data_IF_090513293003
#
_entry.id   IF_090513293003
#
_cell.length_a   1.000
_cell.length_b   1.000
_cell.length_c   1.000
_cell.angle_alpha   90.00
_cell.angle_beta   90.00
_cell.angle_gamma   90.00
#
_symmetry.space_group_name_H-M   'P 1'
#
loop_
_entity.id
_entity.type
_entity.pdbx_description
1 polymer ?
#
# COMPACT_ATOMS: atom_id res chain seq x y z
N UNK A 1 7.81 -28.88 -20.15
CA UNK A 1 8.76 -28.35 -20.45
C UNK A 1 8.91 -27.83 -18.85
N UNK A 2 10.02 -28.22 -18.40
CA UNK A 2 10.47 -27.05 -17.39
C UNK A 2 11.54 -26.18 -17.99
N UNK A 3 10.56 -25.00 -17.96
CA UNK A 3 10.61 -24.07 -18.16
C UNK A 3 11.18 -22.98 -16.65
N UNK A 4 12.00 -21.97 -17.17
CA UNK A 4 12.43 -21.16 -15.91
C UNK A 4 11.19 -20.35 -15.50
N UNK A 5 10.89 -19.63 -14.37
CA UNK A 5 10.09 -18.50 -14.24
C UNK A 5 11.20 -17.98 -13.77
N UNK A 6 10.84 -16.22 -14.60
CA UNK A 6 11.62 -14.89 -14.40
C UNK A 6 10.81 -14.06 -13.44
N UNK A 7 11.05 -13.79 -12.11
CA UNK A 7 10.21 -12.72 -11.69
C UNK A 7 11.11 -11.55 -11.64
N UNK A 8 10.96 -10.18 -11.73
CA UNK A 8 11.16 -9.04 -12.10
C UNK A 8 10.86 -8.07 -10.74
N UNK A 9 11.54 -7.81 -9.49
CA UNK A 9 11.28 -6.99 -8.48
C UNK A 9 11.21 -8.06 -7.23
N UNK A 10 12.03 -7.51 -5.99
CA UNK A 10 12.24 -8.38 -4.85
C UNK A 10 11.13 -7.76 -4.08
N UNK A 11 10.58 -6.87 -4.29
CA UNK A 11 9.47 -6.76 -3.21
C UNK A 11 8.46 -7.68 -2.82
N UNK A 12 6.97 -7.29 -2.06
CA UNK A 12 6.13 -7.96 -1.35
C UNK A 12 5.66 -8.83 -2.48
N UNK A 13 5.15 -8.70 -3.76
CA UNK A 13 4.48 -9.37 -4.71
C UNK A 13 5.62 -10.88 -5.27
N UNK A 14 6.90 -10.01 -5.37
CA UNK A 14 7.86 -10.84 -5.92
C UNK A 14 7.95 -11.94 -5.02
N UNK A 15 8.57 -11.68 -4.11
CA UNK A 15 9.05 -12.35 -2.90
C UNK A 15 8.33 -13.46 -2.53
N UNK A 16 7.01 -13.07 -2.54
CA UNK A 16 5.64 -14.21 -2.15
C UNK A 16 5.84 -15.01 -3.77
N UNK A 17 5.82 -14.52 -4.53
CA UNK A 17 5.38 -15.47 -6.27
C UNK A 17 6.44 -16.68 -6.17
N UNK A 18 7.92 -15.81 -6.05
CA UNK A 18 8.81 -16.86 -5.94
C UNK A 18 9.15 -18.19 -4.83
N UNK A 19 8.21 -17.92 -3.83
CA UNK A 19 8.74 -18.46 -2.48
C UNK A 19 7.65 -19.61 -2.85
N UNK A 20 6.72 -19.30 -3.34
CA UNK A 20 5.31 -19.98 -3.81
C UNK A 20 5.79 -20.93 -4.75
N UNK A 21 6.07 -20.43 -5.60
CA UNK A 21 6.37 -20.93 -7.09
C UNK A 21 7.64 -22.42 -7.35
N UNK A 22 8.89 -21.61 -6.31
CA UNK A 22 9.89 -22.51 -5.94
C UNK A 22 9.53 -24.13 -5.66
N UNK A 23 8.50 -24.31 -5.17
CA UNK A 23 8.19 -26.08 -4.93
C UNK A 23 7.89 -26.68 -6.29
N UNK A 24 7.94 -25.85 -7.55
CA UNK A 24 7.11 -26.51 -8.67
C UNK A 24 7.84 -26.11 -10.12
N UNK A 25 8.64 -24.91 -9.91
CA UNK A 25 9.28 -24.79 -10.83
C UNK A 25 10.90 -24.09 -10.53
N UNK A 26 11.71 -23.89 -11.80
CA UNK A 26 13.24 -23.06 -11.27
C UNK A 26 12.74 -21.72 -11.37
N UNK A 27 13.02 -21.21 -10.40
CA UNK A 27 12.22 -19.15 -10.21
C UNK A 27 13.85 -18.73 -10.17
N UNK A 28 13.93 -17.68 -10.64
CA UNK A 28 14.80 -16.70 -11.39
C UNK A 28 14.34 -14.85 -10.40
N UNK A 29 14.82 -14.39 -9.22
CA UNK A 29 14.52 -13.29 -8.89
C UNK A 29 15.53 -12.24 -9.90
N UNK A 30 15.24 -11.47 -10.40
CA UNK A 30 15.86 -9.92 -10.81
C UNK A 30 15.66 -8.72 -9.85
N UNK A 31 16.42 -8.01 -8.94
CA UNK A 31 16.18 -7.05 -8.41
C UNK A 31 17.21 -5.79 -8.86
N UNK A 32 16.60 -4.51 -8.98
CA UNK A 32 17.71 -3.75 -9.28
C UNK A 32 18.27 -2.85 -8.01
N UNK A 33 17.83 -3.19 -6.56
CA UNK A 33 18.43 -2.92 -5.56
C UNK A 33 19.22 -3.71 -5.18
N UNK A 34 19.99 -3.75 -3.91
CA UNK A 34 20.94 -4.58 -2.94
C UNK A 34 20.16 -5.54 -2.63
N UNK A 35 21.07 -6.65 -1.96
CA UNK A 35 20.13 -7.87 -1.08
C UNK A 35 19.75 -7.14 0.35
N UNK A 36 20.74 -6.35 0.81
CA UNK A 36 21.03 -5.98 2.32
C UNK A 36 20.95 -4.54 2.84
N UNK A 37 20.79 -3.56 1.63
CA UNK A 37 20.22 -2.15 1.79
C UNK A 37 19.51 -1.81 1.15
N UNK A 38 18.52 -0.94 1.50
CA UNK A 38 17.63 -0.02 0.89
C UNK A 38 18.04 0.95 -0.08
N UNK A 39 17.74 1.13 -1.27
CA UNK A 39 18.01 2.13 -1.47
C UNK A 39 16.80 3.04 -1.96
N UNK A 40 16.87 4.30 -1.73
CA UNK A 40 16.02 5.09 -2.07
C UNK A 40 15.99 5.86 -4.19
N UNK A 41 14.85 5.67 -4.95
CA UNK A 41 15.48 6.52 -6.28
C UNK A 41 15.26 7.60 -6.52
N UNK A 42 15.60 8.44 -6.79
CA UNK A 42 15.32 9.49 -7.24
C UNK A 42 14.23 9.76 -7.65
N UNK A 43 13.03 10.84 -7.59
CA UNK A 43 11.97 10.95 -7.92
C UNK A 43 11.53 12.31 -8.12
N UNK A 44 11.68 13.10 -9.74
CA UNK A 44 11.17 13.57 -9.58
C UNK A 44 9.64 14.24 -9.80
N UNK A 45 9.00 15.00 -9.16
CA UNK A 45 8.00 15.23 -8.90
C UNK A 45 7.53 16.43 -9.95
N UNK A 46 6.51 16.73 -10.83
CA UNK A 46 5.76 17.50 -11.63
C UNK A 46 5.07 18.08 -10.97
N UNK A 47 3.95 18.40 -9.67
CA UNK A 47 3.33 18.92 -8.78
C UNK A 47 3.98 18.61 -7.01
N UNK A 48 2.85 17.68 -7.06
CA UNK A 48 3.05 17.38 -5.56
C UNK A 48 4.19 16.36 -5.06
N UNK A 49 5.20 16.59 -4.15
CA UNK A 49 5.69 15.22 -3.97
C UNK A 49 4.54 14.44 -2.94
N UNK A 50 4.94 13.37 -2.80
CA UNK A 50 4.32 12.26 -2.30
C UNK A 50 4.63 12.28 -0.33
N UNK A 51 5.60 12.56 -0.29
CA UNK A 51 6.04 13.10 1.02
C UNK A 51 7.28 13.49 1.32
N UNK A 52 7.44 14.33 2.63
CA UNK A 52 8.74 14.58 3.14
C UNK A 52 10.05 13.19 3.03
N UNK A 53 9.27 12.35 3.29
CA UNK A 53 10.39 10.72 2.90
C UNK A 53 10.34 10.02 2.37
N UNK A 54 10.65 9.04 1.86
CA UNK A 54 11.07 8.17 0.51
C UNK A 54 9.68 7.34 1.09
N UNK A 55 8.77 6.93 -0.30
CA UNK A 55 7.51 6.52 -0.31
C UNK A 55 7.50 4.97 -0.67
N UNK A 56 9.20 5.17 -1.75
CA UNK A 56 9.02 3.71 -2.30
C UNK A 56 10.92 3.56 -2.43
N UNK A 57 11.24 2.14 -2.46
CA UNK A 57 12.40 1.88 -2.43
C UNK A 57 12.65 0.86 -2.93
N UNK A 58 13.87 0.75 -3.56
CA UNK A 58 14.61 -0.94 -3.88
C UNK A 58 15.38 -1.15 -2.61
N UNK A 59 15.12 -2.99 -3.35
CA UNK A 59 16.27 -4.10 -2.78
C UNK A 59 15.52 -4.79 -2.09
N UNK A 60 16.22 -5.67 -1.52
CA UNK A 60 15.39 -7.03 -0.79
C UNK A 60 14.27 -6.86 -0.27
N UNK A 61 13.03 -6.98 -0.41
CA UNK A 61 11.82 -6.95 0.10
C UNK A 61 10.94 -5.57 -0.03
N UNK A 62 11.73 -4.69 -1.21
CA UNK A 62 11.32 -3.42 -1.44
C UNK A 62 10.69 -2.81 -0.48
N UNK A 63 9.63 -1.85 -0.89
CA UNK A 63 8.87 -0.97 -0.26
C UNK A 63 8.01 -1.57 1.20
N UNK A 64 8.24 -2.94 1.29
CA UNK A 64 7.85 -3.85 2.69
C UNK A 64 8.90 -2.98 3.79
N UNK A 65 9.84 -2.38 3.28
CA UNK A 65 11.12 -2.26 4.28
C UNK A 65 10.58 -0.87 4.93
N UNK A 66 9.57 0.09 4.22
CA UNK A 66 8.97 1.19 4.97
C UNK A 66 7.74 1.03 5.49
N UNK A 67 7.13 -0.06 5.73
CA UNK A 67 5.85 -0.79 6.03
C UNK A 67 5.59 -1.10 7.69
N UNK A 68 4.86 -0.45 7.60
CA UNK A 68 3.70 -0.24 9.53
C UNK A 68 3.34 -1.92 9.64
N UNK A 69 3.27 -2.37 8.51
CA UNK A 69 2.48 -4.22 8.80
C UNK A 69 1.31 -4.17 9.19
N UNK A 70 0.29 -2.90 8.30
CA UNK A 70 -0.92 -2.62 9.18
C UNK A 70 -2.20 -3.87 7.89
N UNK A 71 -2.59 -4.82 8.37
CA UNK A 71 -3.28 -5.50 7.64
C UNK A 71 -4.86 -5.36 7.75
N UNK A 72 -5.42 -4.93 6.39
CA UNK A 72 -6.81 -4.84 6.11
C UNK A 72 -7.01 -4.91 4.98
N UNK A 73 -8.01 -5.79 4.64
CA UNK A 73 -8.53 -6.41 3.16
C UNK A 73 -9.27 -5.18 2.28
N UNK A 74 -9.12 -5.45 1.21
CA UNK A 74 -10.04 -4.56 0.63
C UNK A 74 -11.20 -5.26 0.16
N UNK A 75 -12.43 -4.19 0.44
CA UNK A 75 -13.50 -4.67 0.60
C UNK A 75 -14.18 -4.78 -0.95
N UNK A 76 -14.99 -5.66 -1.43
CA UNK A 76 -15.23 -5.71 -2.73
C UNK A 76 -16.70 -4.53 -2.42
N UNK A 77 -17.20 -4.08 -1.83
CA UNK A 77 -18.78 -3.49 -1.98
C UNK A 77 -18.21 -2.11 -1.87
N UNK A 78 -16.64 -1.79 -1.53
CA UNK A 78 -16.31 -0.52 -2.28
C UNK A 78 -15.51 -0.16 -3.29
N UNK A 79 -15.84 -1.26 -4.50
CA UNK A 79 -14.78 -1.29 -5.84
C UNK A 79 -16.06 -1.51 -6.77
N UNK A 80 -16.17 0.03 -7.77
CA UNK A 80 -16.78 0.09 -8.60
C UNK A 80 -16.73 -0.68 -9.81
N UNK A 81 -15.02 -1.06 -9.85
CA UNK A 81 -14.97 -2.07 -11.08
C UNK A 81 -15.30 -3.30 -11.48
N UNK A 82 -15.61 -3.27 -11.94
CA UNK A 82 -16.57 -5.30 -12.33
C UNK A 82 -15.86 -6.34 -12.52
N UNK A 83 -14.63 -6.15 -13.66
CA UNK A 83 -13.58 -6.62 -13.37
C UNK A 83 -12.19 -6.80 -12.55
N UNK A 84 -11.89 -5.55 -11.59
CA UNK A 84 -11.10 -5.81 -10.52
C UNK A 84 -11.79 -6.54 -9.44
N UNK A 85 -13.33 -6.54 -9.18
CA UNK A 85 -14.23 -6.89 -8.11
C UNK A 85 -14.14 -8.60 -8.13
N UNK A 86 -13.88 -8.74 -9.67
CA UNK A 86 -13.83 -10.60 -9.36
C UNK A 86 -12.83 -10.77 -9.77
N UNK A 87 -11.33 -10.05 -10.03
CA UNK A 87 -10.24 -10.56 -9.49
C UNK A 87 -10.06 -10.75 -8.30
N UNK A 88 -10.31 -9.69 -7.36
CA UNK A 88 -10.50 -9.50 -5.67
C UNK A 88 -11.61 -10.72 -5.51
N UNK A 89 -12.50 -11.32 -5.99
CA UNK A 89 -13.27 -12.51 -5.71
C UNK A 89 -12.19 -13.77 -5.71
N UNK A 90 -11.78 -13.88 -6.87
CA UNK A 90 -10.63 -15.53 -6.72
C UNK A 90 -9.40 -15.17 -6.08
N UNK A 91 -9.46 -13.86 -5.70
CA UNK A 91 -7.95 -13.61 -4.55
C UNK A 91 -8.59 -14.16 -3.32
N UNK A 92 -9.94 -14.05 -2.86
CA UNK A 92 -10.44 -13.91 -1.58
C UNK A 92 -9.77 -15.12 -1.00
N UNK A 93 -10.19 -16.56 -1.62
CA UNK A 93 -9.57 -17.27 -0.73
C UNK A 93 -7.95 -17.63 -0.70
N UNK A 94 -6.79 -16.74 -1.04
CA UNK A 94 -5.97 -16.48 -0.34
C UNK A 94 -5.30 -15.61 0.91
N UNK A 95 -6.20 -15.07 1.23
CA UNK A 95 -6.59 -14.34 2.53
C UNK A 95 -5.59 -14.74 3.69
N UNK A 96 -6.52 -15.78 4.56
CA UNK A 96 -5.23 -16.63 5.33
C UNK A 96 -3.72 -16.40 5.51
N UNK A 97 -3.77 -17.51 4.09
CA UNK A 97 -2.10 -17.37 3.18
C UNK A 97 -1.74 -16.46 3.34
N UNK A 98 -2.10 -15.41 2.77
CA UNK A 98 -1.03 -14.08 2.09
C UNK A 98 -0.82 -13.15 3.86
N UNK A 99 -1.70 -13.45 4.84
CA UNK A 99 -1.25 -12.46 6.35
C UNK A 99 -0.40 -13.43 6.73
N UNK A 100 -0.60 -14.69 7.02
CA UNK A 100 0.32 -15.68 7.22
C UNK A 100 1.80 -15.33 6.85
N UNK A 101 2.07 -15.18 5.40
CA UNK A 101 3.13 -14.58 4.90
C UNK A 101 3.39 -13.36 5.33
N UNK A 102 2.48 -12.72 5.70
CA UNK A 102 2.75 -11.38 6.28
C UNK A 102 2.73 -11.27 8.16
N UNK A 103 3.47 -12.29 8.55
CA UNK A 103 3.38 -12.68 9.84
C UNK A 103 2.32 -12.55 10.96
N UNK A 104 0.99 -13.00 10.36
CA UNK A 104 -0.09 -13.22 11.01
C UNK A 104 0.03 -14.56 10.83
N UNK A 105 0.42 -15.75 12.38
CA UNK A 105 0.61 -16.71 12.51
C UNK A 105 -0.46 -17.71 13.23
N UNK A 106 -1.02 -16.97 14.09
CA UNK A 106 -1.48 -17.64 15.34
C UNK A 106 -2.75 -18.18 15.08
N UNK A 107 -3.77 -17.48 13.82
CA UNK A 107 -5.70 -17.89 14.16
C UNK A 107 -5.51 -17.89 12.32
N UNK A 108 -6.41 -18.29 11.63
CA UNK A 108 -6.82 -17.53 10.63
C UNK A 108 -7.60 -15.95 10.55
N UNK A 109 -6.42 -15.07 9.63
CA UNK A 109 -6.64 -13.96 9.31
C UNK A 109 -8.28 -13.67 9.52
N UNK A 110 -8.48 -14.39 8.31
CA UNK A 110 -10.51 -13.84 8.54
C UNK A 110 -11.34 -14.37 9.41
N UNK A 111 -11.09 -14.86 10.66
CA UNK A 111 -11.62 -15.39 11.46
C UNK A 111 -11.28 -14.30 12.72
N UNK A 112 -10.10 -13.82 12.54
CA UNK A 112 -9.66 -12.91 13.57
C UNK A 112 -10.09 -11.73 13.52
N UNK A 113 -10.05 -11.29 12.08
CA UNK A 113 -10.96 -10.22 11.66
C UNK A 113 -12.01 -9.90 11.39
N UNK A 114 -12.57 -10.97 11.11
CA UNK A 114 -13.93 -10.69 11.37
C UNK A 114 -14.54 -10.14 13.06
N UNK A 115 -14.14 -11.38 14.17
CA UNK A 115 -14.34 -11.01 15.23
C UNK A 115 -14.20 -9.54 15.59
N UNK A 116 -12.78 -9.17 15.35
CA UNK A 116 -12.58 -7.59 15.76
C UNK A 116 -13.31 -6.89 14.89
N UNK A 117 -13.66 -6.81 13.95
CA UNK A 117 -14.79 -5.98 13.26
C UNK A 117 -15.89 -6.20 13.81
N UNK A 118 -16.38 -7.32 14.64
CA UNK A 118 -17.81 -7.57 15.10
C UNK A 118 -17.71 -6.81 16.54
N UNK A 119 -16.76 -6.78 17.13
CA UNK A 119 -16.51 -6.04 18.48
C UNK A 119 -16.45 -4.77 18.36
N UNK A 120 -15.57 -3.88 17.48
CA UNK A 120 -15.71 -2.81 16.70
C UNK A 120 -17.13 -2.02 16.72
N UNK A 121 -17.51 -2.54 16.15
CA UNK A 121 -18.76 -2.41 15.41
C UNK A 121 -20.35 -2.45 16.77
N UNK A 122 -19.77 -3.24 17.61
CA UNK A 122 -21.33 -2.68 18.70
C UNK A 122 -20.68 -1.96 19.69
N UNK A 123 -18.98 -1.58 19.54
CA UNK A 123 -18.89 -0.34 20.00
C UNK A 123 -19.17 1.00 19.55
N UNK A 124 -19.30 0.58 18.42
CA UNK A 124 -19.32 1.93 17.36
C UNK A 124 -21.44 2.17 17.84
N UNK A 125 -22.01 0.74 17.96
CA UNK A 125 -23.19 0.93 17.84
C UNK A 125 -23.84 1.55 19.45
N UNK A 126 -22.80 1.56 20.54
CA UNK A 126 -22.96 2.09 21.64
C UNK A 126 -22.63 3.56 21.73
N UNK A 127 -21.35 3.66 21.11
CA UNK A 127 -21.41 5.19 20.90
C UNK A 127 -22.45 5.96 20.24
N UNK A 128 -23.33 5.16 18.77
CA UNK A 128 -24.60 6.10 18.35
C UNK A 128 -24.12 7.57 17.47
N UNK A 129 -22.56 6.75 17.02
CA UNK A 129 -21.83 7.91 17.01
C UNK A 129 -21.89 7.90 15.22
N UNK A 130 -21.29 6.79 14.51
CA UNK A 130 -20.34 6.25 12.91
C UNK A 130 -21.66 6.05 12.55
N UNK A 131 -22.49 6.36 11.78
CA UNK A 131 -23.65 6.14 10.66
C UNK A 131 -22.97 4.73 9.78
N UNK A 132 -21.78 5.05 9.17
CA UNK A 132 -20.98 4.33 8.30
C UNK A 132 -20.43 3.54 8.68
N UNK A 133 -20.66 3.03 10.05
CA UNK A 133 -19.91 2.23 10.45
C UNK A 133 -18.34 2.09 10.94
N UNK A 134 -17.92 0.95 11.43
CA UNK A 134 -16.41 0.91 11.52
C UNK A 134 -15.78 -0.40 11.14
N UNK A 135 -14.13 0.02 10.82
CA UNK A 135 -13.76 -1.40 10.30
C UNK A 135 -12.32 -1.12 11.13
N UNK A 136 -11.44 -1.92 10.63
CA UNK A 136 -10.19 -2.47 11.43
C UNK A 136 -9.26 -2.63 10.36
N UNK A 137 -7.91 -1.58 11.00
CA UNK A 137 -6.48 -2.72 10.59
C UNK A 137 -5.86 -3.38 12.00
N UNK A 138 -5.37 -4.22 11.24
CA UNK A 138 -4.42 -5.88 12.51
C UNK A 138 -3.01 -5.32 12.00
N UNK A 139 -2.68 -5.61 12.88
CA UNK A 139 -0.78 -5.53 13.37
C UNK A 139 -0.41 -6.40 13.84
N UNK A 140 0.29 -7.71 12.82
CA UNK A 140 0.95 -8.25 13.63
C UNK A 140 2.37 -8.15 14.78
N UNK A 141 2.21 -8.12 16.07
CA UNK A 141 3.18 -8.00 16.75
C UNK A 141 4.93 -8.11 15.96
N UNK A 142 4.94 -9.68 15.85
CA UNK A 142 6.15 -9.88 15.70
C UNK A 142 6.44 -9.37 14.10
N UNK A 143 6.94 -8.19 13.64
CA UNK A 143 7.08 -8.13 12.21
C UNK A 143 8.45 -8.92 11.82
N UNK A 144 8.85 -9.50 11.30
CA UNK A 144 10.55 -9.90 10.12
C UNK A 144 10.26 -9.00 8.45
N UNK A 145 11.93 -9.10 8.09
CA UNK A 145 11.78 -8.75 7.29
C UNK A 145 11.07 -9.66 6.02
N UNK A 146 10.86 -9.48 5.15
CA UNK A 146 10.50 -11.08 3.97
C UNK A 146 12.12 -11.21 3.72
N UNK A 147 11.74 -12.72 3.62
CA UNK A 147 13.02 -13.61 3.30
C UNK A 147 12.81 -14.31 2.10
N UNK A 148 13.65 -14.38 1.16
CA UNK A 148 13.24 -15.25 0.30
C UNK A 148 13.56 -16.95 0.52
N UNK A 149 13.00 -17.80 0.13
CA UNK A 149 13.61 -19.04 -0.02
C UNK A 149 14.84 -19.41 -0.59
N UNK A 150 15.77 -20.10 -0.52
CA UNK A 150 17.27 -20.38 -0.56
C UNK A 150 17.58 -20.71 -1.61
N UNK A 151 16.84 -21.73 -2.43
CA UNK A 151 16.61 -22.56 -3.39
C UNK A 151 16.48 -21.81 -4.63
N UNK A 152 15.57 -20.21 -4.40
CA UNK A 152 14.98 -19.01 -5.82
C UNK A 152 16.73 -18.88 -5.96
N UNK A 153 17.37 -18.28 -7.15
CA UNK A 153 18.28 -18.01 -7.81
C UNK A 153 17.91 -17.02 -7.76
N UNK A 154 18.76 -15.74 -6.88
CA UNK A 154 18.62 -14.44 -6.65
C UNK A 154 19.67 -13.72 -7.52
N UNK A 155 19.50 -12.30 -8.15
CA UNK A 155 20.42 -11.67 -8.77
C UNK A 155 20.26 -10.44 -8.33
N UNK A 156 20.93 -9.35 -7.68
CA UNK A 156 20.70 -8.54 -7.01
C UNK A 156 21.43 -7.05 -7.62
N UNK A 157 21.53 -5.91 -7.95
CA UNK A 157 22.24 -4.45 -8.92
C UNK A 157 21.79 -4.89 -10.05
N UNK A 158 20.34 -5.35 -10.56
CA UNK A 158 20.64 -5.68 -11.93
C UNK A 158 19.78 -4.07 -12.84
N UNK A 159 20.91 -3.94 -13.46
CA UNK A 159 20.65 -2.78 -14.61
C UNK A 159 20.65 -3.36 -16.15
N UNK A 160 19.83 -2.65 -17.22
CA UNK A 160 19.56 -2.75 -18.64
C UNK A 160 18.89 -4.23 -18.97
N UNK A 161 17.76 -4.22 -18.10
CA UNK A 161 16.97 -5.35 -18.65
C UNK A 161 16.32 -5.02 -19.55
N UNK A 162 16.87 -6.33 -20.66
CA UNK A 162 16.70 -6.25 -22.29
C UNK A 162 15.32 -7.62 -22.64
N UNK A 163 14.37 -7.66 -23.65
CA UNK A 163 13.77 -9.00 -23.93
C UNK A 163 13.81 -9.11 -25.36
N UNK A 164 14.28 -10.80 -25.47
CA UNK A 164 13.91 -11.04 -26.85
C UNK A 164 13.13 -12.01 -26.76
N UNK A 165 11.81 -11.69 -27.82
CA UNK A 165 10.60 -11.94 -28.36
C UNK A 165 10.88 -13.08 -29.37
N UNK A 166 10.35 -14.32 -29.46
CA UNK A 166 10.04 -15.00 -30.13
C UNK A 166 8.12 -15.24 -30.68
N UNK A 167 7.79 -14.84 -31.71
CA UNK A 167 6.11 -14.41 -32.16
C UNK A 167 5.67 -13.66 -30.56
N UNK A 168 4.50 -13.98 -29.98
CA UNK A 168 3.93 -13.31 -28.43
C UNK A 168 4.53 -13.81 -27.98
N UNK A 169 6.03 -14.29 -27.86
CA UNK A 169 6.19 -15.42 -26.48
C UNK A 169 7.91 -14.38 -26.06
N UNK A 170 8.05 -13.91 -24.71
CA UNK A 170 9.53 -13.62 -24.51
C UNK A 170 10.48 -15.11 -24.35
N UNK A 171 11.39 -15.25 -24.96
CA UNK A 171 12.00 -16.36 -25.21
C UNK A 171 12.87 -15.88 -24.19
N UNK A 172 13.94 -14.84 -24.17
CA UNK A 172 15.19 -14.52 -23.20
C UNK A 172 15.21 -13.37 -22.61
N UNK A 173 15.38 -13.15 -21.32
CA UNK A 173 15.61 -11.92 -20.65
C UNK A 173 17.21 -11.88 -20.43
N UNK A 174 17.66 -10.38 -21.12
CA UNK A 174 19.21 -9.97 -21.16
C UNK A 174 18.99 -8.59 -20.18
N UNK A 175 20.14 -9.39 -19.19
CA UNK A 175 20.30 -7.99 -18.23
C UNK A 175 21.65 -8.01 -17.35
N UNK A 176 22.41 -7.00 -17.19
CA UNK A 176 23.94 -6.51 -16.89
C UNK A 176 23.63 -6.45 -15.28
N UNK A 177 24.81 -7.02 -14.59
CA UNK A 177 25.20 -6.95 -13.14
C UNK A 177 26.61 -6.37 -13.10
N UNK A 178 27.20 -5.21 -12.82
CA UNK A 178 28.22 -4.32 -13.07
C UNK A 178 28.69 -4.58 -14.59
N UNK A 179 29.63 -4.86 -15.00
CA UNK A 179 29.69 -4.70 -16.71
C UNK A 179 29.26 -6.11 -16.96
N UNK A 180 29.27 -7.22 -16.18
CA UNK A 180 28.63 -8.65 -16.98
C UNK A 180 27.40 -8.73 -17.44
N UNK A 181 27.71 -9.05 -18.59
CA UNK A 181 25.45 -9.84 -19.60
C UNK A 181 25.47 -10.92 -18.57
N UNK A 182 24.48 -10.93 -18.67
CA UNK A 182 23.14 -12.39 -18.60
C UNK A 182 22.78 -12.65 -19.33
N UNK A 183 21.95 -13.79 -20.07
CA UNK A 183 21.16 -14.42 -20.79
C UNK A 183 20.43 -15.13 -20.36
N UNK A 184 19.12 -15.22 -19.63
CA UNK A 184 18.24 -16.43 -19.32
C UNK A 184 16.98 -16.59 -20.03
N UNK A 185 16.81 -17.63 -20.81
CA UNK A 185 15.54 -18.32 -21.45
C UNK A 185 14.44 -18.47 -20.09
N UNK A 186 13.27 -17.88 -20.73
CA UNK A 186 11.97 -17.67 -19.99
C UNK A 186 11.02 -18.15 -20.41
N UNK A 187 10.49 -19.40 -19.68
CA UNK A 187 9.01 -19.65 -19.92
C UNK A 187 8.18 -18.57 -19.55
N UNK A 188 7.81 -18.48 -18.72
CA UNK A 188 7.14 -16.86 -17.77
C UNK A 188 8.15 -16.09 -17.24
N UNK A 189 7.51 -15.10 -17.35
CA UNK A 189 8.17 -13.19 -16.77
C UNK A 189 6.69 -12.85 -16.47
N UNK A 190 7.23 -12.71 -14.94
CA UNK A 190 6.02 -11.98 -13.93
C UNK A 190 7.38 -10.53 -13.58
N UNK A 191 6.45 -9.81 -13.87
CA UNK A 191 6.69 -8.47 -13.26
C UNK A 191 6.38 -7.93 -12.17
N UNK A 192 6.88 -7.45 -11.09
CA UNK A 192 6.39 -7.65 -9.85
C UNK A 192 7.14 -6.01 -9.41
N UNK A 193 7.20 -4.85 -10.08
CA UNK A 193 8.50 -4.11 -9.55
C UNK A 193 7.42 -3.03 -8.94
N UNK A 194 6.58 -3.21 -8.49
CA UNK A 194 5.37 -2.10 -7.90
C UNK A 194 4.90 -1.24 -8.40
N UNK A 195 4.25 -0.51 -8.41
CA UNK A 195 3.35 0.58 -9.19
C UNK A 195 4.25 1.90 -9.35
N UNK A 196 5.28 2.08 -8.98
CA UNK A 196 6.23 3.21 -9.44
C UNK A 196 7.63 2.44 -10.53
N UNK A 197 7.71 1.19 -10.18
CA UNK A 197 9.06 0.14 -11.43
C UNK A 197 8.48 -0.05 -12.42
N UNK A 198 7.18 -0.85 -12.42
CA UNK A 198 6.11 -1.95 -13.52
C UNK A 198 6.33 -1.39 -14.78
N UNK A 199 5.91 0.32 -14.89
CA UNK A 199 5.85 1.24 -15.57
C UNK A 199 6.96 0.98 -16.97
N UNK A 200 8.16 1.21 -16.02
CA UNK A 200 9.61 0.94 -16.61
C UNK A 200 9.57 -0.35 -17.72
N UNK A 201 9.43 -1.35 -16.76
CA UNK A 201 10.30 -2.78 -17.20
C UNK A 201 9.08 -2.88 -18.42
N UNK A 202 7.39 -2.59 -18.09
CA UNK A 202 6.46 -3.19 -19.08
C UNK A 202 6.79 -2.03 -20.24
N UNK A 203 7.44 -0.76 -20.44
CA UNK A 203 8.03 -0.01 -22.11
C UNK A 203 8.67 -0.93 -22.59
N UNK A 204 10.05 -1.62 -21.70
CA UNK A 204 10.78 -2.17 -22.42
C UNK A 204 10.38 -3.81 -23.10
N UNK A 205 9.52 -4.13 -22.61
CA UNK A 205 8.45 -5.33 -23.23
C UNK A 205 7.52 -4.73 -24.48
N UNK A 206 7.20 -3.53 -24.09
CA UNK A 206 5.99 -3.10 -25.16
C UNK A 206 6.91 -2.79 -26.53
N UNK A 207 8.28 -2.12 -26.14
CA UNK A 207 8.95 -1.68 -27.42
C UNK A 207 9.78 -2.48 -27.69
N UNK A 208 9.99 -4.07 -27.21
CA UNK A 208 10.99 -4.92 -27.48
C UNK A 208 9.66 -6.02 -28.61
N UNK A 209 8.15 -5.74 -28.52
CA UNK A 209 7.21 -6.53 -28.93
C UNK A 209 6.69 -5.79 -29.97
N UNK A 210 7.42 -4.49 -30.64
CA UNK A 210 6.61 -3.41 -31.15
C UNK A 210 5.15 -3.41 -31.43
N UNK A 211 4.46 -3.55 -29.94
CA UNK A 211 3.57 -3.04 -29.80
C UNK A 211 3.12 -1.76 -29.41
N UNK A 212 2.28 -0.74 -29.85
CA UNK A 212 2.04 0.50 -28.95
C UNK A 212 1.28 0.72 -28.20
N UNK A 213 1.30 1.19 -27.07
CA UNK A 213 0.53 1.30 -25.91
C UNK A 213 1.06 2.88 -25.04
N UNK A 214 -0.02 3.29 -25.04
CA UNK A 214 0.22 4.79 -24.59
C UNK A 214 -0.10 5.23 -22.93
N UNK A 215 -0.82 4.49 -22.47
CA UNK A 215 -1.81 4.72 -21.09
C UNK A 215 -0.85 4.20 -20.04
N UNK A 216 0.79 3.42 -20.47
CA UNK A 216 1.07 3.17 -19.64
C UNK A 216 1.33 4.18 -18.63
N UNK A 217 1.24 3.78 -16.97
CA UNK A 217 1.44 4.60 -15.87
C UNK A 217 0.59 5.57 -15.60
N UNK A 218 -0.48 5.36 -16.70
CA UNK A 218 -1.57 6.39 -16.61
C UNK A 218 -2.56 6.08 -15.55
N UNK A 219 -3.01 7.17 -14.71
CA UNK A 219 -4.15 6.42 -13.52
C UNK A 219 -3.61 6.65 -12.23
N UNK A 220 -2.59 6.88 -12.19
CA UNK A 220 -1.78 6.59 -10.62
C UNK A 220 -2.94 6.75 -9.58
N UNK A 221 -3.00 6.29 -8.50
CA UNK A 221 -3.85 5.96 -7.19
C UNK A 221 -2.69 6.42 -6.10
N UNK A 222 -3.14 7.33 -4.77
CA UNK A 222 -2.48 7.31 -3.43
C UNK A 222 -3.58 6.71 -2.50
N UNK A 223 -3.13 7.81 -1.20
CA UNK A 223 -4.06 7.49 -0.33
C UNK A 223 -3.71 9.04 -0.23
N UNK A 224 -4.03 9.83 -0.34
CA UNK A 224 -4.04 10.96 0.63
C UNK A 224 -4.06 10.74 1.66
N UNK A 225 -3.23 11.27 2.76
CA UNK A 225 -3.40 10.88 4.09
C UNK A 225 -2.93 11.86 4.92
N UNK A 226 -3.85 12.46 6.57
CA UNK A 226 -2.80 13.47 7.03
C UNK A 226 -4.00 13.35 8.03
N UNK A 227 -2.86 13.76 9.39
CA UNK A 227 -3.56 14.54 10.55
C UNK A 227 -4.52 15.80 10.58
N UNK A 228 -5.65 15.53 10.26
CA UNK A 228 -6.55 16.87 9.95
C UNK A 228 -7.24 17.77 11.19
N UNK A 229 -6.87 17.26 12.75
CA UNK A 229 -7.65 17.62 13.92
C UNK A 229 -7.43 16.97 15.09
N UNK A 230 -8.08 17.45 16.04
CA UNK A 230 -7.92 16.80 17.91
C UNK A 230 -9.34 16.65 18.19
N UNK A 231 -9.38 15.50 18.62
CA UNK A 231 -10.93 15.46 19.41
C UNK A 231 -11.11 15.01 21.21
N UNK A 232 -11.04 15.62 21.69
CA UNK A 232 -11.17 15.12 23.44
C UNK A 232 -12.48 15.19 23.87
N UNK A 233 -12.76 13.41 23.96
CA UNK A 233 -13.98 12.54 24.34
C UNK A 233 -14.35 12.81 25.81
N UNK A 234 -15.27 12.72 26.28
CA UNK A 234 -16.41 13.21 26.94
C UNK A 234 -15.95 11.18 27.40
N UNK A 235 -15.73 11.90 29.50
CA UNK A 235 -15.00 10.56 30.22
C UNK A 235 -15.94 9.27 30.03
N UNK A 236 -17.11 9.29 30.12
CA UNK A 236 -18.40 8.35 29.76
C UNK A 236 -17.61 7.49 28.49
N UNK A 237 -17.10 7.95 27.38
CA UNK A 237 -16.63 7.37 26.37
C UNK A 237 -15.62 6.87 26.35
N UNK A 238 -14.55 7.50 27.25
CA UNK A 238 -12.95 7.47 27.26
C UNK A 238 -12.63 5.76 27.09
N UNK A 239 -13.18 4.71 27.57
CA UNK A 239 -13.19 3.37 27.68
C UNK A 239 -13.52 3.09 26.23
N UNK A 240 -14.64 3.30 25.96
CA UNK A 240 -14.86 2.79 24.19
C UNK A 240 -13.53 3.17 23.67
N UNK A 241 -13.53 4.48 23.77
CA UNK A 241 -12.63 5.26 22.78
C UNK A 241 -11.40 4.60 22.27
N UNK A 242 -10.57 4.54 23.53
CA UNK A 242 -9.30 3.56 23.48
C UNK A 242 -9.24 1.82 23.17
N UNK A 243 -10.34 1.86 23.50
CA UNK A 243 -10.50 0.33 22.75
C UNK A 243 -10.76 0.33 20.90
N UNK A 244 -11.41 1.14 20.67
CA UNK A 244 -11.13 1.37 19.27
C UNK A 244 -9.91 1.92 18.55
N UNK A 245 -9.51 2.83 19.52
CA UNK A 245 -8.62 3.43 18.88
C UNK A 245 -6.93 2.71 18.85
N UNK A 246 -6.95 1.59 19.89
CA UNK A 246 -5.92 0.43 20.06
C UNK A 246 -6.16 -0.26 21.10
N UNK A 247 -6.23 -1.69 20.69
CA UNK A 247 -6.77 -2.88 21.12
C UNK A 247 -5.71 -4.28 21.24
N UNK A 248 -5.07 -4.28 22.36
CA UNK A 248 -4.30 -5.42 22.15
C UNK A 248 -4.67 -7.01 22.78
N UNK A 249 -4.54 -7.65 21.52
CA UNK A 249 -5.38 -8.61 21.36
C UNK A 249 -4.02 -10.11 21.65
N UNK A 250 -2.72 -10.14 22.43
CA UNK A 250 -1.94 -10.99 22.48
C UNK A 250 -1.08 -10.61 21.66
N UNK A 251 -1.18 -11.41 20.00
CA UNK A 251 -0.39 -11.61 19.44
C UNK A 251 -0.45 -10.63 18.16
N UNK A 252 -1.57 -9.69 17.99
CA UNK A 252 -2.01 -8.77 17.05
C UNK A 252 -2.07 -7.65 17.98
N UNK A 253 -2.34 -6.52 17.49
CA UNK A 253 -2.72 -5.74 18.24
C UNK A 253 -4.03 -4.78 16.78
N UNK A 254 -5.11 -4.55 17.23
CA UNK A 254 -5.92 -4.05 16.53
C UNK A 254 -6.71 -2.17 16.39
N UNK A 255 -6.73 -1.48 15.21
CA UNK A 255 -7.18 -0.43 15.59
C UNK A 255 -8.26 0.14 14.23
N UNK A 256 -9.47 0.34 14.94
CA UNK A 256 -10.83 0.68 14.10
C UNK A 256 -10.62 2.15 13.34
N UNK A 257 -10.89 1.58 12.25
CA UNK A 257 -11.18 3.00 11.32
C UNK A 257 -12.54 3.24 11.20
N UNK A 258 -12.70 5.01 11.70
CA UNK A 258 -14.02 5.35 11.34
C UNK A 258 -14.39 5.28 10.04
N UNK A 259 -15.77 4.49 9.71
CA UNK A 259 -15.75 5.05 7.85
C UNK A 259 -16.51 5.60 7.82
N UNK A 260 -16.50 6.42 6.56
CA UNK A 260 -16.99 7.86 6.27
C UNK A 260 -17.18 7.34 4.73
N UNK A 261 -18.55 7.80 4.48
CA UNK A 261 -19.00 7.71 2.59
C UNK A 261 -19.54 9.02 2.59
N UNK A 262 -19.04 9.05 1.53
CA UNK A 262 -19.53 10.22 0.38
C UNK A 262 -21.23 10.18 0.37
N UNK A 263 -21.93 11.77 0.43
CA UNK A 263 -23.25 11.51 0.19
C UNK A 263 -23.54 10.60 -1.32
N UNK A 264 -22.95 10.42 -2.10
CA UNK A 264 -23.07 9.89 -3.90
C UNK A 264 -22.60 8.33 -3.74
N UNK A 265 -22.17 7.93 -2.95
CA UNK A 265 -21.61 6.71 -2.00
C UNK A 265 -20.39 6.31 -3.91
N UNK A 266 -19.64 7.34 -3.98
CA UNK A 266 -18.74 7.23 -5.15
C UNK A 266 -17.21 7.23 -3.76
N UNK A 267 -17.04 7.59 -2.71
CA UNK A 267 -15.74 7.61 -2.46
C UNK A 267 -16.17 7.14 -1.07
N UNK A 268 -15.15 6.00 -0.17
CA UNK A 268 -15.05 5.56 1.15
C UNK A 268 -13.52 6.27 1.31
N UNK A 269 -13.74 7.22 2.65
CA UNK A 269 -12.55 7.09 3.60
C UNK A 269 -12.40 7.03 4.70
N UNK A 270 -11.41 6.96 5.83
CA UNK A 270 -11.54 6.49 7.16
C UNK A 270 -11.10 7.80 7.87
N UNK A 271 -11.34 7.77 9.41
CA UNK A 271 -10.97 8.13 9.69
C UNK A 271 -10.47 7.56 11.73
N UNK A 272 -8.73 7.19 11.77
CA UNK A 272 -8.41 7.15 13.21
C UNK A 272 -8.42 7.67 14.42
N UNK A 273 -8.48 7.33 15.65
CA UNK A 273 -8.23 8.01 16.78
C UNK A 273 -6.77 7.31 16.89
N UNK A 274 -5.65 8.49 17.22
CA UNK A 274 -4.48 8.51 17.99
C UNK A 274 -4.34 9.25 19.05
N UNK A 275 -3.90 8.48 20.31
CA UNK A 275 -3.87 9.76 21.37
C UNK A 275 -2.84 10.47 20.68
N UNK A 276 -3.46 11.46 21.92
CA UNK A 276 -2.63 12.80 21.85
C UNK A 276 -2.69 13.41 22.99
N UNK A 277 -1.24 14.30 23.77
CA UNK A 277 -1.74 14.85 24.75
C UNK A 277 -2.63 16.58 24.94
N UNK A 278 -2.50 17.25 23.87
CA UNK A 278 -2.56 18.11 23.28
C UNK A 278 -3.51 18.75 22.57
N UNK A 279 -4.44 19.53 22.60
CA UNK A 279 -5.76 19.93 21.61
C UNK A 279 -4.77 20.63 20.68
N UNK A 280 -3.78 21.12 20.42
CA UNK A 280 -3.23 21.98 19.17
C UNK A 280 -2.95 21.29 17.91
N UNK A 281 -3.91 21.98 17.18
CA UNK A 281 -3.86 21.75 16.03
C UNK A 281 -3.11 21.96 14.51
N UNK A 282 -1.77 22.69 14.70
CA UNK A 282 -0.87 22.89 13.49
C UNK A 282 -0.30 22.14 12.90
N UNK A 283 -0.82 22.21 11.39
CA UNK A 283 0.17 21.66 10.25
C UNK A 283 1.70 21.74 10.78
N UNK A 284 2.24 22.40 11.07
CA UNK A 284 3.81 22.33 11.02
C UNK A 284 4.25 20.99 11.87
N UNK A 285 2.72 20.99 13.20
CA UNK A 285 3.54 19.72 14.18
C UNK A 285 3.07 18.55 13.57
N UNK A 286 1.91 18.71 12.51
CA UNK A 286 1.49 17.19 11.90
C UNK A 286 2.50 17.05 11.12
N UNK A 287 3.19 17.84 9.86
CA UNK A 287 4.07 17.64 9.07
C UNK A 287 5.75 16.87 9.80
N UNK A 288 5.82 17.48 10.81
CA UNK A 288 7.00 17.63 12.03
C UNK A 288 6.92 15.67 12.35
N UNK A 289 5.72 15.71 12.86
CA UNK A 289 5.27 14.05 13.47
C UNK A 289 5.38 13.28 12.37
N UNK A 290 4.98 13.01 10.98
CA UNK A 290 5.18 12.57 10.23
C UNK A 290 5.92 12.42 9.57
N UNK A 291 7.40 13.33 9.57
CA UNK A 291 8.59 13.50 9.09
C UNK A 291 9.31 12.91 10.43
N UNK A 292 9.20 12.61 11.92
CA UNK A 292 9.69 12.03 12.92
C UNK A 292 9.20 10.27 13.07
N UNK A 293 7.95 10.20 12.18
CA UNK A 293 7.22 8.13 12.21
C UNK A 293 8.04 7.55 10.97
N UNK A 294 8.17 8.17 9.97
CA UNK A 294 8.74 8.02 8.87
C UNK A 294 10.26 7.83 8.33
N UNK A 295 11.00 8.69 9.41
CA UNK A 295 12.23 8.34 9.32
C UNK A 295 13.41 7.36 9.70
N UNK A 296 14.03 6.41 9.32
CA UNK A 296 15.16 5.89 10.45
C UNK A 296 16.57 5.98 10.32
N UNK A 297 17.12 5.21 11.42
CA UNK A 297 18.43 5.55 11.75
C UNK A 297 18.63 6.98 12.02
N UNK A 298 20.06 7.51 11.49
CA UNK A 298 20.82 8.38 11.62
C UNK A 298 20.48 9.76 11.06
N UNK A 299 19.25 9.77 10.37
CA UNK A 299 18.49 11.15 9.56
C UNK A 299 16.99 11.09 10.51
N UNK A 300 16.37 10.24 11.83
CA UNK A 300 16.37 10.36 12.71
C UNK A 300 16.62 11.48 13.44
N UNK A 301 17.75 11.58 14.25
CA UNK A 301 18.63 12.22 14.62
C UNK A 301 18.84 13.35 14.60
N UNK A 302 18.93 14.10 13.28
CA UNK A 302 19.37 15.19 12.66
C UNK A 302 18.13 15.65 12.55
N UNK A 303 16.46 15.23 12.02
CA UNK A 303 15.30 16.02 12.54
C UNK A 303 14.97 16.13 14.16
N UNK A 304 15.57 15.60 14.96
CA UNK A 304 15.37 15.40 16.39
C UNK A 304 15.66 16.96 16.55
N UNK A 305 16.86 17.73 16.91
CA UNK A 305 17.20 18.70 16.66
C UNK A 305 16.40 20.46 16.22
N UNK A 306 14.58 19.84 16.93
CA UNK A 306 14.17 20.87 16.61
C UNK A 306 13.36 21.50 17.74
N UNK A 307 13.44 22.69 18.22
CA UNK A 307 12.65 23.18 19.37
C UNK A 307 11.04 22.36 19.57
N UNK A 308 10.63 22.25 18.32
CA UNK A 308 9.03 21.47 18.27
C UNK A 308 8.98 20.26 19.03
N UNK A 309 10.36 19.61 19.04
CA UNK A 309 10.34 18.01 20.20
C UNK A 309 9.68 18.40 21.18
N UNK A 310 9.71 19.44 22.06
CA UNK A 310 8.91 19.67 23.24
C UNK A 310 7.78 19.52 23.16
N UNK A 311 6.92 19.57 21.87
CA UNK A 311 5.76 19.85 21.96
C UNK A 311 4.86 18.29 22.70
N UNK A 312 4.05 18.36 23.54
CA UNK A 312 3.76 17.20 23.98
C UNK A 312 3.26 16.06 23.16
N UNK A 313 2.76 15.99 22.19
CA UNK A 313 2.08 15.05 21.11
C UNK A 313 3.48 14.62 20.90
N UNK A 314 5.14 15.09 20.66
CA UNK A 314 5.85 14.61 20.12
C UNK A 314 7.27 13.79 21.10
N UNK A 315 6.27 14.48 21.88
CA UNK A 315 6.97 13.27 23.18
C UNK A 315 6.07 12.18 23.85
N UNK A 316 4.73 12.14 23.58
CA UNK A 316 4.49 11.25 23.30
C UNK A 316 4.58 10.44 22.84
N UNK A 317 4.74 10.40 21.41
CA UNK A 317 5.55 9.34 20.00
C UNK A 317 6.67 8.88 20.29
N UNK A 318 7.61 9.61 20.64
CA UNK A 318 8.82 9.55 21.54
C UNK A 318 8.93 8.38 22.39
N UNK A 319 7.99 8.60 23.25
CA UNK A 319 7.75 7.79 24.50
C UNK A 319 7.33 6.70 23.94
N UNK A 320 6.28 6.38 23.53
CA UNK A 320 5.62 5.14 23.15
C UNK A 320 6.35 4.30 21.82
N UNK A 321 7.26 5.39 21.00
CA UNK A 321 7.96 4.25 20.08
C UNK A 321 9.47 3.32 21.33
N UNK A 322 9.29 4.57 22.04
CA UNK A 322 10.83 3.63 22.81
C UNK A 322 10.31 3.03 23.90
N UNK A 323 8.94 2.85 24.37
CA UNK A 323 8.84 2.16 25.40
C UNK A 323 7.50 0.81 24.74
N UNK A 324 7.57 1.23 24.09
CA UNK A 324 5.95 0.31 23.42
C UNK A 324 4.49 0.99 24.59
N UNK A 325 4.40 1.57 24.82
CA UNK A 325 3.52 2.29 25.80
C UNK A 325 2.35 3.69 24.95
N UNK A 326 1.72 3.32 25.40
CA UNK A 326 0.39 4.56 25.11
C UNK A 326 0.38 5.08 26.08
N UNK A 327 0.29 6.29 26.30
CA UNK A 327 0.07 7.36 27.76
C UNK A 327 -1.32 7.71 27.69
N UNK A 328 -2.12 7.06 28.67
CA UNK A 328 -3.36 7.17 28.74
C UNK A 328 -4.07 8.89 28.24
N UNK A 329 -5.06 8.93 27.35
CA UNK A 329 -5.31 10.22 27.41
C UNK A 329 -7.06 10.05 26.82
N UNK A 330 -7.88 11.51 27.06
CA UNK A 330 -9.35 11.12 26.25
C UNK A 330 -9.15 12.32 25.20
N UNK A 331 -8.06 12.74 24.83
CA UNK A 331 -7.37 13.81 24.04
C UNK A 331 -7.01 12.22 22.38
N UNK A 332 -7.45 12.58 21.34
CA UNK A 332 -6.87 11.93 19.80
C UNK A 332 -6.62 12.94 18.93
N UNK A 333 -5.11 12.59 18.43
CA UNK A 333 -5.40 13.17 16.72
C UNK A 333 -6.38 12.23 15.78
N UNK A 334 -6.76 13.38 14.77
CA UNK A 334 -7.73 12.81 14.19
C UNK A 334 -6.54 12.47 12.49
N UNK A 335 -6.21 11.10 12.25
CA UNK A 335 -5.73 10.80 11.13
C UNK A 335 -6.95 10.56 10.11
N UNK A 336 -6.78 11.32 9.32
CA UNK A 336 -7.76 11.13 7.61
C UNK A 336 -6.80 10.40 6.37
N UNK A 337 -7.87 9.09 6.28
CA UNK A 337 -7.31 8.71 4.85
C UNK A 337 -8.12 8.64 3.78
N UNK A 338 -7.88 9.39 2.67
CA UNK A 338 -8.63 9.72 1.90
C UNK A 338 -8.78 8.70 0.75
N UNK A 339 -9.66 8.17 -0.04
CA UNK A 339 -10.06 7.42 -0.85
C UNK A 339 -9.44 8.58 -2.05
N UNK A 340 -8.48 8.14 -3.44
CA UNK A 340 -8.56 8.68 -4.94
C UNK A 340 -9.16 7.56 -5.80
N UNK A 341 -10.12 8.40 -6.51
CA UNK A 341 -10.41 7.68 -7.85
C UNK A 341 -9.54 7.65 -9.33
N UNK A 342 -8.77 6.91 -10.17
CA UNK A 342 -8.37 6.90 -10.97
C UNK A 342 -8.77 8.26 -11.68
N UNK A 343 -7.72 8.41 -12.50
CA UNK A 343 -8.06 10.31 -12.68
C UNK A 343 -6.30 10.69 -13.68
N UNK A 344 -6.05 12.49 -13.53
CA UNK A 344 -4.92 12.06 -14.77
C UNK A 344 -3.53 11.93 -14.10
N UNK A 345 -3.89 11.86 -13.15
CA UNK A 345 -2.22 11.50 -12.35
C UNK A 345 -1.84 9.89 -12.85
N UNK A 346 -0.25 10.36 -12.70
CA UNK A 346 0.71 9.26 -14.02
C UNK A 346 1.95 9.10 -13.53
N UNK A 347 2.52 8.12 -13.66
CA UNK A 347 4.01 7.82 -13.29
C UNK A 347 4.69 7.40 -15.01
N UNK A 348 5.54 8.12 -14.84
CA UNK A 348 6.17 7.46 -16.19
C UNK A 348 8.03 8.15 -16.41
N UNK A 349 8.38 7.36 -17.13
CA UNK A 349 9.88 7.48 -17.03
C UNK A 349 10.45 8.58 -18.25
N UNK A 350 11.35 9.66 -18.39
CA UNK A 350 11.92 10.55 -18.85
C UNK A 350 13.26 10.10 -18.96
N UNK A 351 13.66 9.07 -20.09
CA UNK A 351 14.85 8.16 -20.01
C UNK A 351 14.78 7.04 -19.20
N UNK A 352 15.84 7.17 -18.39
CA UNK A 352 16.08 6.60 -16.66
C UNK A 352 15.09 7.70 -15.90
N UNK A 353 14.53 8.59 -15.96
CA UNK A 353 14.44 9.13 -14.57
C UNK A 353 12.76 9.05 -14.36
N UNK A 354 12.61 8.81 -12.88
CA UNK A 354 11.31 8.63 -12.80
C UNK A 354 10.99 10.03 -12.09
N UNK A 355 9.58 9.71 -13.18
CA UNK A 355 8.70 11.16 -13.14
C UNK A 355 7.37 10.92 -12.26
N UNK A 356 6.82 11.36 -11.66
CA UNK A 356 5.33 11.48 -10.87
C UNK A 356 4.70 12.66 -11.15
N UNK A 357 3.75 12.69 -11.53
CA UNK A 357 2.73 13.68 -11.66
C UNK A 357 1.44 13.51 -10.90
N UNK A 358 1.52 13.58 -9.33
CA UNK A 358 0.80 13.38 -8.24
C UNK A 358 -0.17 14.62 -7.90
N UNK A 359 -1.24 14.63 -8.00
CA UNK A 359 -2.43 15.92 -7.00
C UNK A 359 -3.59 15.36 -6.69
N UNK A 360 -4.27 16.08 -5.73
CA UNK A 360 -5.52 15.99 -5.87
C UNK A 360 -6.46 16.89 -6.06
N UNK A 361 -7.12 16.40 -6.84
CA UNK A 361 -7.90 17.57 -7.51
C UNK A 361 -9.02 18.52 -6.91
N UNK A 362 -9.33 19.50 -7.34
CA UNK A 362 -10.35 20.52 -6.48
C UNK A 362 -11.59 19.63 -6.16
N UNK A 363 -11.98 18.62 -7.01
CA UNK A 363 -13.51 17.97 -6.92
C UNK A 363 -13.05 16.73 -5.65
N UNK A 364 -12.18 15.92 -5.50
CA UNK A 364 -11.05 15.06 -4.71
C UNK A 364 -11.45 15.70 -3.00
N UNK A 365 -10.59 16.89 -3.49
CA UNK A 365 -10.75 17.79 -1.97
C UNK A 365 -11.75 18.35 -1.42
N UNK A 366 -12.92 18.94 -2.22
CA UNK A 366 -13.99 19.04 -1.75
C UNK A 366 -15.10 18.20 -1.24
N UNK A 367 -14.73 16.85 -1.72
CA UNK A 367 -15.20 15.87 -1.16
C UNK A 367 -14.87 15.35 0.66
N UNK A 368 -13.41 15.65 0.68
CA UNK A 368 -12.94 15.27 1.48
C UNK A 368 -12.87 16.72 2.68
N UNK A 369 -13.25 17.69 2.34
CA UNK A 369 -14.06 18.62 3.45
C UNK A 369 -15.53 18.46 3.84
N UNK A 370 -16.29 18.06 2.48
CA UNK A 370 -17.35 17.69 3.07
C UNK A 370 -17.42 16.52 4.23
N UNK A 371 -16.65 15.10 3.85
CA UNK A 371 -16.73 14.08 4.87
C UNK A 371 -15.78 14.83 6.39
N UNK A 372 -14.94 15.34 6.33
CA UNK A 372 -14.50 16.04 7.41
C UNK A 372 -15.51 16.79 8.29
N UNK A 373 -16.13 17.53 7.69
CA UNK A 373 -17.62 18.40 8.14
C UNK A 373 -18.65 17.29 8.55
N UNK A 374 -19.12 16.29 7.59
CA UNK A 374 -19.63 15.00 8.72
C UNK A 374 -18.80 14.89 9.61
N UNK A 375 -17.61 14.08 9.71
CA UNK A 375 -17.07 13.65 10.57
C UNK A 375 -17.30 14.62 11.99
N UNK A 376 -17.08 15.82 11.74
CA UNK A 376 -17.14 17.10 12.93
C UNK A 376 -18.51 17.02 13.56
N UNK A 377 -19.46 16.62 12.59
CA UNK A 377 -21.27 16.36 13.02
C UNK A 377 -21.31 15.56 13.99
N UNK A 378 -20.79 14.59 13.54
CA UNK A 378 -20.69 12.91 14.28
C UNK A 378 -19.85 12.57 15.76
N UNK A 379 -18.65 13.66 15.89
CA UNK A 379 -18.10 13.60 16.85
C UNK A 379 -18.65 14.97 18.01
N UNK A 380 -19.64 15.49 17.93
CA UNK A 380 -20.19 16.29 18.41
C UNK A 380 -21.01 15.76 19.76
N UNK A 381 -21.47 14.49 19.46
CA UNK A 381 -22.06 14.29 20.52
C UNK A 381 -21.82 13.07 21.60
N UNK A 382 -20.10 12.75 21.63
CA UNK A 382 -19.13 11.69 21.79
C UNK A 382 -18.44 12.84 22.89
N UNK A 383 -17.88 13.97 22.22
CA UNK A 383 -16.87 15.00 22.45
C UNK A 383 -17.28 15.83 23.27
N UNK A 384 -16.56 16.49 24.29
CA UNK A 384 -16.20 17.32 25.04
C UNK A 384 -16.13 19.07 24.23
N UNK A 385 -14.68 18.40 23.51
CA UNK A 385 -14.28 19.46 22.27
C UNK A 385 -13.79 18.70 21.36
N UNK A 386 -14.23 19.33 19.84
CA UNK A 386 -13.82 19.02 18.58
C UNK A 386 -13.08 19.83 18.07
N UNK A 387 -11.94 19.79 17.33
CA UNK A 387 -11.17 20.63 16.87
C UNK A 387 -10.41 19.79 15.69
N UNK A 388 -11.87 19.66 14.57
CA UNK A 388 -11.55 19.28 13.63
C UNK A 388 -11.68 20.24 11.72
N UNK A 389 -10.05 20.25 11.34
CA UNK A 389 -9.89 20.90 10.12
C UNK A 389 -11.11 20.49 8.99
N UNK A 390 -11.63 21.39 8.69
CA UNK A 390 -12.87 20.88 7.75
C UNK A 390 -12.39 21.73 6.45
N UNK A 391 -11.52 22.99 6.37
CA UNK A 391 -11.20 23.42 5.14
C UNK A 391 -10.12 23.37 5.02
N UNK A 392 -9.16 22.12 4.84
CA UNK A 392 -7.91 21.89 4.66
C UNK A 392 -7.63 21.88 3.26
N UNK A 393 -6.76 22.29 2.78
CA UNK A 393 -6.04 21.87 1.71
C UNK A 393 -5.45 21.07 1.24
N UNK A 394 -4.58 21.12 0.07
CA UNK A 394 -3.67 19.81 -0.52
C UNK A 394 -2.47 19.33 0.52
N UNK A 395 -1.98 20.77 1.26
CA UNK A 395 -0.82 20.89 2.28
C UNK A 395 -1.02 19.86 3.33
N UNK A 396 -2.17 19.83 3.90
CA UNK A 396 -2.49 18.36 5.06
C UNK A 396 -2.35 17.18 4.81
N UNK A 397 -2.40 16.68 3.38
CA UNK A 397 -2.24 15.48 2.72
C UNK A 397 -1.12 15.06 2.31
N UNK A 398 -0.61 14.17 3.16
CA UNK A 398 0.62 13.24 1.52
C UNK A 398 0.28 11.72 1.59
N UNK A 399 1.32 11.20 0.42
CA UNK A 399 0.84 9.96 0.13
C UNK A 399 1.06 9.22 1.70
N UNK A 400 0.48 8.15 1.85
CA UNK A 400 0.41 6.96 2.74
C UNK A 400 1.24 5.70 1.52
N UNK A 401 1.83 6.13 0.68
CA UNK A 401 2.99 5.09 -0.16
C UNK A 401 1.67 3.75 -0.31
N UNK A 402 0.73 4.40 -0.72
CA UNK A 402 -0.17 2.63 -1.46
C UNK A 402 -0.31 2.54 -2.38
N UNK A 403 1.01 2.93 -3.69
CA UNK A 403 0.95 3.24 -5.03
C UNK A 403 0.37 2.52 -5.71
N UNK A 404 -1.10 2.64 -6.57
CA UNK A 404 -1.29 1.87 -7.15
C UNK A 404 -1.93 2.38 -8.82
N UNK A 405 -2.86 1.45 -9.52
CA UNK A 405 -3.26 1.65 -10.80
C UNK A 405 -2.08 2.15 -11.67
N UNK A 406 -1.26 1.58 -12.12
CA UNK A 406 -0.54 2.49 -12.99
C UNK A 406 -0.04 1.25 -14.32
N UNK A 407 -1.04 0.54 -14.15
CA UNK A 407 -0.62 -0.56 -15.68
C UNK A 407 -2.85 -1.34 -15.24
N UNK A 408 -3.04 -0.48 -16.62
CA UNK A 408 -4.45 -0.73 -17.16
C UNK A 408 -4.87 -2.31 -16.84
N UNK A 409 -5.91 -2.52 -16.39
CA UNK A 409 -6.30 -3.98 -16.16
C UNK A 409 -8.39 -4.03 -16.53
N UNK A 410 -8.39 -4.74 -17.02
CA UNK A 410 -9.67 -4.97 -17.67
C UNK A 410 -10.22 -5.86 -19.25
N UNK A 411 -11.08 -5.54 -19.72
CA UNK A 411 -11.43 -6.73 -20.75
C UNK A 411 -11.48 -5.62 -22.29
N UNK A 412 -11.29 -4.11 -22.24
CA UNK A 412 -11.33 -3.41 -23.11
C UNK A 412 -10.00 -3.54 -23.98
N UNK A 413 -9.81 -3.23 -25.10
CA UNK A 413 -8.76 -2.81 -26.62
C UNK A 413 -7.72 -2.05 -25.62
N UNK A 414 -7.99 -1.06 -24.76
CA UNK A 414 -7.61 -0.02 -24.26
C UNK A 414 -6.84 -0.51 -22.87
N UNK A 415 -7.07 -1.69 -22.10
CA UNK A 415 -6.67 -2.36 -20.87
C UNK A 415 -5.24 -3.22 -21.47
N UNK A 416 -4.16 -2.98 -21.09
CA UNK A 416 -3.33 -3.62 -20.83
C UNK A 416 -3.10 -5.23 -20.83
N UNK A 417 -3.70 -5.97 -19.47
CA UNK A 417 -3.66 -6.52 -18.81
C UNK A 417 -5.06 -7.27 -18.48
N UNK A 418 -5.02 -8.73 -18.61
CA UNK A 418 -6.25 -9.15 -18.72
C UNK A 418 -6.82 -9.58 -17.03
N UNK A 419 -8.13 -10.17 -16.37
CA UNK A 419 -8.33 -10.40 -15.46
C UNK A 419 -7.45 -11.85 -14.91
N UNK A 420 -6.25 -12.02 -15.92
CA UNK A 420 -5.82 -13.37 -15.00
C UNK A 420 -4.27 -12.82 -14.90
N UNK A 421 -3.79 -11.30 -14.72
CA UNK A 421 -3.04 -10.78 -14.67
C UNK A 421 -1.94 -10.38 -15.38
N UNK A 422 -2.11 -11.26 -17.10
CA UNK A 422 -1.49 -11.55 -18.41
C UNK A 422 -1.65 -10.42 -19.22
N UNK A 423 -0.32 -10.45 -19.47
CA UNK A 423 -0.04 -9.09 -20.80
C UNK A 423 -1.30 -9.68 -21.80
N UNK A 424 -2.36 -8.89 -22.90
CA UNK A 424 -2.90 -9.11 -23.68
C UNK A 424 -2.19 -9.59 -24.76
N UNK A 425 -1.05 -9.25 -25.39
CA UNK A 425 -0.06 -9.06 -26.75
C UNK A 425 1.01 -10.15 -26.70
N UNK A 426 1.17 -10.69 -25.03
CA UNK A 426 2.23 -11.21 -24.77
C UNK A 426 1.37 -12.42 -23.80
N UNK A 427 2.26 -14.27 -24.34
CA UNK A 427 1.55 -14.86 -24.18
C UNK A 427 2.01 -15.51 -22.57
N UNK A 428 3.39 -15.22 -22.24
CA UNK A 428 3.94 -15.74 -21.29
C UNK A 428 4.69 -14.57 -20.12
N UNK A 429 3.87 -13.45 -20.58
CA UNK A 429 4.30 -12.75 -19.68
C UNK A 429 2.86 -12.10 -18.60
N UNK A 430 2.98 -11.68 -17.30
CA UNK A 430 2.17 -11.53 -16.16
C UNK A 430 2.46 -10.57 -15.43
N UNK A 431 1.25 -9.67 -15.04
CA UNK A 431 2.41 -8.05 -13.48
C UNK A 431 1.10 -8.57 -12.72
N UNK A 432 2.17 -8.68 -11.64
CA UNK A 432 1.13 -8.83 -10.28
C UNK A 432 1.55 -7.71 -8.99
N UNK A 433 1.84 -6.75 -8.86
CA UNK A 433 2.58 -5.71 -7.45
C UNK A 433 1.08 -4.63 -7.49
N UNK A 434 1.40 -3.34 -6.89
CA UNK A 434 0.53 -2.21 -6.82
C UNK A 434 -0.61 -1.90 -7.72
N UNK A 435 0.32 -1.73 -8.77
CA UNK A 435 0.36 -1.24 -10.03
C UNK A 435 -1.50 -1.87 -10.69
N UNK A 436 -1.46 -3.13 -10.50
CA UNK A 436 -2.74 -4.07 -10.95
C UNK A 436 -3.54 -3.60 -10.13
N UNK A 437 -3.61 -2.96 -8.66
CA UNK A 437 -4.78 -2.28 -8.00
C UNK A 437 -5.27 -1.40 -8.53
N UNK A 438 -7.19 -1.42 -9.18
CA UNK A 438 -7.68 -0.35 -9.95
C UNK A 438 -8.35 0.42 -8.77
N UNK A 439 -8.85 0.28 -7.87
CA UNK A 439 -9.58 1.35 -6.65
C UNK A 439 -9.12 0.14 -5.08
N UNK A 440 -8.66 1.33 -4.53
CA UNK A 440 -8.55 0.35 -2.51
C UNK A 440 -9.29 0.98 -1.80
N UNK A 441 -10.35 1.65 -1.92
CA UNK A 441 -11.08 2.76 -0.90
C UNK A 441 -10.00 3.42 -0.32
N UNK A 442 -10.18 2.86 1.21
CA UNK A 442 -8.86 3.52 2.20
C UNK A 442 -8.23 2.29 2.69
N UNK A 443 -8.21 1.27 2.27
CA UNK A 443 -7.33 -0.02 2.68
C UNK A 443 -6.10 -0.08 1.83
N UNK A 444 -4.94 -0.64 3.20
CA UNK A 444 -3.56 -0.67 3.00
C UNK A 444 -3.69 -1.66 1.77
N UNK A 445 -3.03 -1.56 0.43
CA UNK A 445 -2.66 -2.34 -0.39
C UNK A 445 -1.70 -3.74 0.10
N UNK A 446 -1.62 -4.13 0.61
CA UNK A 446 -0.38 -4.90 1.27
C UNK A 446 -1.23 -5.89 1.29
N UNK A 447 -2.06 -6.35 1.84
CA UNK A 447 -2.52 -7.49 2.20
C UNK A 447 -2.82 -8.38 0.62
N UNK A 448 -3.92 -7.42 -0.03
CA UNK A 448 -4.03 -7.67 -0.98
C UNK A 448 -3.15 -8.18 -2.23
N UNK A 449 -2.18 -7.38 -2.01
CA UNK A 449 -0.95 -7.64 -3.41
C UNK A 449 -0.61 -9.22 -2.86
N UNK A 450 -0.66 -9.35 -1.58
CA UNK A 450 -0.34 -11.03 -0.98
C UNK A 450 -1.23 -11.77 -1.62
N UNK A 451 -2.69 -11.81 -1.95
CA UNK A 451 -3.63 -12.71 -2.39
C UNK A 451 -3.71 -12.49 -3.56
N UNK A 452 -3.04 -11.70 -4.20
CA UNK A 452 -2.75 -11.48 -6.02
C UNK A 452 -1.90 -12.34 -6.29
N UNK A 453 -0.76 -12.29 -5.20
CA UNK A 453 0.46 -12.93 -5.67
C UNK A 453 0.11 -14.19 -5.47
N UNK A 454 -0.41 -15.12 -4.23
CA UNK A 454 -0.57 -16.15 -4.39
C UNK A 454 -1.46 -17.31 -5.45
N UNK A 455 -2.19 -16.09 -5.70
CA UNK A 455 -3.68 -16.35 -6.93
C UNK A 455 -2.61 -16.63 -8.09
N UNK A 456 -1.52 -15.89 -8.36
CA UNK A 456 -1.26 -16.02 -9.95
C UNK A 456 -0.07 -16.98 -9.85
N UNK A 457 0.55 -17.05 -8.71
CA UNK A 457 1.40 -18.38 -8.47
C UNK A 457 0.97 -19.60 -8.59
N UNK A 458 0.00 -19.87 -8.28
CA UNK A 458 -1.31 -21.29 -8.34
C UNK A 458 -1.90 -21.30 -9.92
N UNK A 459 -2.37 -20.11 -10.53
CA UNK A 459 -2.17 -20.14 -11.97
C UNK A 459 -1.28 -20.48 -12.80
N UNK A 460 -0.07 -19.85 -12.38
CA UNK A 460 1.39 -19.96 -13.32
C UNK A 460 1.62 -21.63 -13.13
N UNK A 461 1.32 -22.12 -11.95
CA UNK A 461 1.65 -24.24 -12.04
C UNK A 461 0.76 -24.45 -12.46
N UNK A 462 -0.51 -24.19 -12.87
CA UNK A 462 -1.78 -24.59 -13.37
C UNK A 462 -1.67 -24.76 -14.97
N UNK A 463 -1.03 -23.83 -15.42
CA UNK A 463 -1.38 -23.39 -16.63
C UNK A 463 0.44 -24.48 -17.68
N UNK A 464 1.04 -24.01 -16.91
CA UNK A 464 2.85 -25.18 -17.24
C UNK A 464 2.51 -26.46 -17.08
N UNK A 465 0.94 -26.76 -15.85
CA UNK A 465 1.12 -28.71 -16.11
C UNK A 465 -0.09 -28.99 -17.28
N UNK A 466 -0.09 -28.01 -18.01
CA UNK A 466 -0.80 -28.36 -19.34
C UNK A 466 -0.13 -28.16 -20.83
#
# INVERSE_FOLDING_TARGET
MSGKVIVIGGGLAGSLICNELINNKEVILLEVGSKNSIQYPHINFDKKKLAEVGTFCFGGGGTTNLWHNGLIPISRNDIAGREFSEVLAEAEPFIDKAASALFFNKAPFSTAYAKVVSENSGIAERLGAFPDGVDCLVYPKKFKKLTLDPRVKDFYTVAKIGFVLEGKRIKTVKFTIGSKEHSVEASVVIVAAGALGSPKILREIITASGYCFDRLGTGFIDHPMGFVGKVRFKKEFAGFIKQLSMSDRGDYVSRSAVRLKSACGQFTCCAFFRPSLSMDNRLSIYKYKSLLGASTGLARFRNVFSWKIFHPDLIAEIFSHLFGVNIPSRTYNVLFIAEQKRGNNRVYYDGDKLRVDWSISAKELEIYKSLLKKLNIMLKNIAERVNVETDITEEWLWSAAHHSCTTPLGSKTEDLIDKNLKLKFCDNVFVCDGSVIQEHSYANTGLTIGQLALRLARRVVDVANK
#
